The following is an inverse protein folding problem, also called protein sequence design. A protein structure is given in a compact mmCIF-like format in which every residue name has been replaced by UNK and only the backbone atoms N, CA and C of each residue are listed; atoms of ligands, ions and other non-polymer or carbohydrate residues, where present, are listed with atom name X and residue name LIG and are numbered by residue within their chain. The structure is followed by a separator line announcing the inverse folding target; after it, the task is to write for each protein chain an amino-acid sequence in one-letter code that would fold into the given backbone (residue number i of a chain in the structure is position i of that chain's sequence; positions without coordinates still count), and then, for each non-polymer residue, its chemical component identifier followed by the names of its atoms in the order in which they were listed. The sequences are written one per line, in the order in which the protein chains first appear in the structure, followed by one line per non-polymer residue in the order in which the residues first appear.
data_IF_379238539770
#
_entry.id   IF_379238539770
#
_cell.length_a   1.000
_cell.length_b   1.000
_cell.length_c   1.000
_cell.angle_alpha   90.00
_cell.angle_beta   90.00
_cell.angle_gamma   90.00
#
_symmetry.space_group_name_H-M   'P 1'
#
loop_
_entity.id
_entity.type
_entity.pdbx_description
1 polymer ?
#
# COMPACT_ATOMS: atom_id res chain seq x y z
N UNK A 1 -9.61 -5.01 4.46
CA UNK A 1 -11.43 -3.93 5.06
C UNK A 1 -12.68 -4.61 5.13
N UNK A 2 -13.12 -5.28 5.90
CA UNK A 2 -13.82 -6.16 5.75
C UNK A 2 -15.50 -4.76 6.28
N UNK A 3 -15.53 -3.73 6.63
CA UNK A 3 -16.36 -2.58 6.63
C UNK A 3 -16.41 -1.93 5.86
N UNK A 4 -15.90 -1.82 4.50
CA UNK A 4 -15.60 -0.86 3.50
C UNK A 4 -15.66 0.49 3.80
N UNK A 5 -14.57 0.48 4.86
CA UNK A 5 -14.22 2.06 5.12
C UNK A 5 -12.91 2.45 4.78
N UNK A 6 -12.83 3.51 4.31
CA UNK A 6 -12.01 4.28 3.94
C UNK A 6 -10.79 4.69 5.38
N UNK A 7 -9.52 3.75 5.67
CA UNK A 7 -8.80 3.79 6.65
C UNK A 7 -8.12 4.98 6.85
N UNK A 8 -7.23 5.44 5.64
CA UNK A 8 -6.28 6.21 6.14
C UNK A 8 -5.12 6.17 6.79
N UNK A 9 -4.70 7.58 8.11
CA UNK A 9 -3.95 6.85 8.67
C UNK A 9 -4.66 6.40 10.12
N UNK A 10 -6.18 6.15 9.80
CA UNK A 10 -6.48 5.19 11.09
C UNK A 10 -6.35 4.34 11.32
N UNK A 11 -6.02 3.60 12.74
CA UNK A 11 -5.00 1.96 12.59
C UNK A 11 -6.81 1.08 12.92
N UNK A 12 -6.51 0.26 12.84
CA UNK A 12 -7.19 -1.05 12.87
C UNK A 12 -6.16 -2.43 13.16
N UNK A 13 -6.89 -3.35 14.00
CA UNK A 13 -6.33 -4.33 13.82
C UNK A 13 -6.55 -5.42 12.45
N UNK A 14 -5.62 -6.61 12.40
CA UNK A 14 -5.80 -7.21 11.55
C UNK A 14 -7.17 -8.35 11.78
N UNK A 15 -7.80 -8.43 10.99
CA UNK A 15 -9.06 -9.23 10.76
C UNK A 15 -8.22 -11.05 10.97
N UNK A 16 -8.87 -12.04 11.25
CA UNK A 16 -8.48 -13.22 11.34
C UNK A 16 -7.96 -13.60 9.94
N UNK A 17 -8.97 -13.32 9.14
CA UNK A 17 -8.47 -13.37 7.64
C UNK A 17 -7.17 -12.94 7.28
N UNK A 18 -6.79 -11.51 7.42
CA UNK A 18 -5.75 -11.05 6.97
C UNK A 18 -4.69 -11.08 7.82
N UNK A 19 -4.16 -12.11 9.03
CA UNK A 19 -3.91 -12.93 9.92
C UNK A 19 -3.19 -13.83 9.09
N UNK A 20 -4.05 -14.84 8.74
CA UNK A 20 -3.81 -15.94 7.72
C UNK A 20 -3.50 -15.41 6.40
N UNK A 21 -3.40 -14.57 5.52
CA UNK A 21 -2.97 -14.21 4.20
C UNK A 21 -1.57 -14.07 4.77
N UNK A 22 -1.51 -12.92 5.35
CA UNK A 22 0.04 -12.44 5.96
C UNK A 22 0.78 -13.67 6.35
N UNK A 23 0.42 -14.53 6.77
CA UNK A 23 1.65 -15.98 7.05
C UNK A 23 1.25 -16.33 6.51
N UNK A 24 0.45 -16.90 5.29
CA UNK A 24 0.66 -17.38 4.21
C UNK A 24 2.01 -17.15 3.20
N UNK A 25 1.64 -15.69 2.90
CA UNK A 25 2.83 -14.80 2.74
C UNK A 25 4.52 -14.84 2.93
N UNK A 26 4.60 -14.83 4.24
CA UNK A 26 5.52 -15.14 4.97
C UNK A 26 6.30 -16.81 4.76
N UNK A 27 5.58 -18.05 4.66
CA UNK A 27 5.52 -19.31 4.58
C UNK A 27 5.96 -19.16 2.65
N UNK A 28 5.42 -18.54 1.83
CA UNK A 28 5.70 -18.18 0.48
C UNK A 28 7.22 -17.79 0.12
N UNK A 29 7.68 -16.70 1.01
CA UNK A 29 8.81 -16.17 0.81
C UNK A 29 9.79 -16.15 1.79
N UNK A 30 9.56 -17.49 2.70
CA UNK A 30 10.44 -18.13 3.60
C UNK A 30 11.85 -18.16 3.16
N UNK A 31 12.21 -18.52 1.91
CA UNK A 31 13.23 -19.31 1.30
C UNK A 31 14.10 -18.43 0.55
N UNK A 32 13.24 -17.07 0.40
CA UNK A 32 13.80 -15.62 -0.67
C UNK A 32 15.12 -15.00 0.50
N UNK A 33 16.07 -14.53 -0.09
CA UNK A 33 16.97 -13.62 0.64
C UNK A 33 16.47 -12.06 0.21
N UNK A 34 16.32 -11.53 1.21
CA UNK A 34 16.39 -9.84 1.05
C UNK A 34 17.58 -9.42 2.27
N UNK A 35 18.05 -8.47 1.65
CA UNK A 35 19.03 -7.24 1.81
C UNK A 35 18.68 -6.50 2.99
N UNK A 36 17.27 -5.71 2.58
CA UNK A 36 16.96 -5.16 3.56
C UNK A 36 15.31 -5.54 3.68
N UNK A 37 14.70 -5.10 4.68
CA UNK A 37 13.38 -5.23 5.12
C UNK A 37 12.49 -4.00 5.90
N UNK A 38 11.54 -3.44 5.00
CA UNK A 38 10.69 -2.36 5.46
C UNK A 38 9.39 -2.15 5.73
N UNK A 39 8.76 -1.47 6.66
CA UNK A 39 7.58 -1.29 6.54
C UNK A 39 6.98 -0.19 6.44
N UNK A 40 5.94 0.45 6.06
CA UNK A 40 4.75 1.10 6.90
C UNK A 40 5.11 1.42 8.60
N UNK A 41 4.78 2.28 9.13
CA UNK A 41 4.48 2.62 10.73
C UNK A 41 3.68 2.50 10.50
N UNK A 42 2.04 2.85 10.18
CA UNK A 42 1.10 2.16 10.59
C UNK A 42 0.66 1.00 11.07
N UNK A 43 -0.23 0.44 12.69
CA UNK A 43 0.11 -0.64 13.08
C UNK A 43 -0.24 -1.45 12.41
N UNK A 44 -1.54 -1.57 11.42
CA UNK A 44 -1.80 -2.70 10.23
C UNK A 44 -0.50 -3.33 9.45
N UNK A 45 0.44 -2.53 8.99
CA UNK A 45 1.31 -3.07 7.95
C UNK A 45 2.52 -3.24 9.26
N UNK A 46 3.11 -2.66 10.35
CA UNK A 46 3.90 -3.24 11.40
C UNK A 46 2.93 -4.91 11.86
N UNK A 47 2.02 -5.09 11.80
CA UNK A 47 1.74 -6.52 12.35
C UNK A 47 1.69 -7.51 11.10
N UNK A 48 1.35 -7.03 9.92
CA UNK A 48 2.04 -7.83 8.48
C UNK A 48 3.18 -8.10 8.63
N UNK A 49 3.85 -7.33 8.45
CA UNK A 49 5.33 -7.13 8.61
C UNK A 49 6.05 -8.34 9.64
N UNK A 50 6.07 -8.42 10.91
CA UNK A 50 5.89 -9.26 11.42
C UNK A 50 5.51 -10.54 11.64
N UNK A 51 4.52 -10.72 10.83
CA UNK A 51 4.11 -12.26 10.32
C UNK A 51 4.45 -12.71 9.35
N UNK A 52 4.83 -11.13 8.04
CA UNK A 52 5.54 -12.54 7.22
C UNK A 52 7.17 -12.41 7.12
N UNK A 53 8.08 -11.70 8.50
CA UNK A 53 9.17 -11.54 8.57
C UNK A 53 9.70 -13.29 9.44
N UNK A 54 8.34 -13.17 10.54
CA UNK A 54 8.64 -14.02 11.58
C UNK A 54 9.29 -15.54 10.85
N UNK A 55 8.72 -16.13 9.85
CA UNK A 55 9.53 -17.51 9.30
C UNK A 55 10.81 -17.46 8.92
N UNK A 56 11.32 -16.25 8.40
CA UNK A 56 12.90 -16.34 8.04
C UNK A 56 13.87 -15.45 9.40
N UNK A 57 12.91 -14.70 10.66
CA UNK A 57 13.51 -14.00 11.05
C UNK A 57 14.11 -12.69 10.64
N UNK A 58 13.25 -12.17 9.99
CA UNK A 58 13.63 -10.56 9.63
C UNK A 58 12.44 -9.85 9.99
N UNK A 59 13.25 -8.42 10.24
CA UNK A 59 12.11 -7.50 11.45
C UNK A 59 12.51 -6.34 10.30
N UNK A 60 10.94 -5.40 10.50
CA UNK A 60 11.54 -4.49 9.15
C UNK A 60 11.50 -3.12 10.28
N UNK A 61 12.31 -2.40 9.25
CA UNK A 61 12.47 -1.43 9.49
C UNK A 61 11.41 -0.05 9.16
N UNK A 62 10.76 0.68 10.24
CA UNK A 62 9.70 1.50 9.81
C UNK A 62 9.93 2.62 9.12
N UNK A 63 9.66 2.97 7.65
CA UNK A 63 9.59 3.75 6.57
C UNK A 63 8.33 4.76 6.53
N UNK A 64 7.88 5.88 7.06
CA UNK A 64 6.96 6.52 7.40
C UNK A 64 6.71 7.02 5.67
N UNK A 65 7.27 7.24 4.78
CA UNK A 65 7.09 7.51 3.56
C UNK A 65 6.17 6.44 2.86
N UNK A 66 6.16 5.92 3.18
CA UNK A 66 4.84 4.46 2.65
C UNK A 66 3.56 4.49 3.43
N UNK A 67 3.25 5.07 4.58
CA UNK A 67 2.29 5.24 4.78
C UNK A 67 1.15 5.28 3.99
N UNK A 68 -0.35 4.94 4.12
CA UNK A 68 -1.12 4.86 3.39
C UNK A 68 -1.84 6.46 3.34
N UNK A 69 -2.49 6.75 2.54
CA UNK A 69 -3.04 8.31 2.12
C UNK A 69 -3.60 9.08 3.44
N UNK A 70 -3.32 10.44 4.04
CA UNK A 70 -3.76 10.08 4.81
C UNK A 70 -5.09 11.68 4.14
N UNK A 71 -6.22 10.76 4.88
CA UNK A 71 -7.88 11.44 4.46
C UNK A 71 -8.63 12.41 5.42
N UNK A 72 -7.95 12.70 6.27
CA UNK A 72 -7.42 13.45 7.19
C UNK A 72 -9.21 13.35 7.65
N UNK A 73 -10.38 14.61 7.42
CA UNK A 73 -11.88 14.24 7.90
C UNK A 73 -12.29 13.35 7.84
N UNK A 74 -12.03 12.18 6.32
CA UNK A 74 -12.79 11.16 5.83
C UNK A 74 -12.27 10.25 6.86
N UNK A 75 -11.71 9.95 7.01
CA UNK A 75 -10.74 8.64 8.08
C UNK A 75 -11.89 8.23 8.72
N UNK A 76 -12.14 6.72 8.56
CA UNK A 76 -12.90 5.63 9.11
C UNK A 76 -14.66 5.72 8.63
N UNK A 77 -14.70 6.38 7.81
CA UNK A 77 -15.92 6.83 7.32
C UNK A 77 -16.07 5.62 5.98
N UNK A 78 -17.03 4.97 5.90
CA UNK A 78 -17.45 4.50 4.50
C UNK A 78 -17.75 5.35 3.23
N UNK A 79 -18.50 5.75 2.16
CA UNK A 79 -18.72 6.58 1.25
C UNK A 79 -20.58 7.07 1.86
N UNK A 80 -21.32 6.38 2.16
CA UNK A 80 -22.44 6.92 2.83
C UNK A 80 -22.41 8.10 3.57
N UNK A 81 -21.82 7.33 4.95
CA UNK A 81 -21.16 8.49 5.90
C UNK A 81 -20.62 9.66 5.06
N UNK A 82 -19.45 9.66 4.57
CA UNK A 82 -18.97 10.70 4.12
C UNK A 82 -19.49 11.58 3.17
N UNK A 83 -20.73 11.19 2.53
CA UNK A 83 -22.13 12.17 1.54
C UNK A 83 -23.14 12.74 2.86
N UNK A 84 -23.35 11.74 4.11
CA UNK A 84 -23.89 12.67 4.85
C UNK A 84 -22.70 13.57 5.95
N UNK A 85 -22.19 13.32 6.48
CA UNK A 85 -21.66 14.06 7.05
C UNK A 85 -20.09 15.33 6.60
N UNK A 86 -19.73 14.68 5.52
CA UNK A 86 -18.84 15.53 4.81
C UNK A 86 -19.02 16.29 3.55
N UNK A 87 -20.53 16.47 2.66
CA UNK A 87 -21.04 16.15 1.68
C UNK A 87 -20.06 17.01 0.34
N UNK A 88 -20.15 18.28 0.73
CA UNK A 88 -19.00 18.96 0.01
C UNK A 88 -17.39 18.58 -0.27
N UNK A 89 -17.02 18.24 1.20
CA UNK A 89 -15.47 17.85 1.35
C UNK A 89 -15.68 16.42 0.10
N UNK A 90 -16.38 15.68 0.34
CA UNK A 90 -16.70 13.84 -0.41
C UNK A 90 -17.15 14.67 -2.00
N UNK A 91 -17.50 15.59 -2.09
CA UNK A 91 -17.83 16.16 -4.06
C UNK A 91 -16.30 16.78 -4.22
N UNK A 92 -15.92 17.74 -3.73
CA UNK A 92 -14.44 17.85 -3.64
C UNK A 92 -13.47 16.87 -4.16
N UNK A 93 -13.32 15.94 -3.01
CA UNK A 93 -12.32 14.56 -3.18
C UNK A 93 -12.30 13.72 -4.74
N UNK A 94 -13.93 13.51 -4.63
CA UNK A 94 -13.75 12.63 -5.88
C UNK A 94 -14.12 13.98 -7.47
N UNK A 95 -13.83 15.29 -7.29
CA UNK A 95 -13.89 15.66 -8.91
C UNK A 95 -13.01 16.80 -8.94
N UNK A 96 -12.42 17.18 -8.07
CA UNK A 96 -11.91 18.54 -8.03
C UNK A 96 -10.47 18.29 -8.31
N UNK A 97 -9.74 16.79 -8.71
CA UNK A 97 -8.48 16.24 -9.23
C UNK A 97 -7.91 16.05 -8.32
N UNK A 98 -6.07 15.69 -8.84
CA UNK A 98 -5.29 15.29 -7.76
C UNK A 98 -5.00 16.20 -6.82
N UNK A 99 -5.11 17.91 -7.36
CA UNK A 99 -4.45 18.63 -5.95
C UNK A 99 -4.96 18.65 -5.11
N UNK A 100 -6.77 18.55 -4.91
CA UNK A 100 -7.70 18.58 -3.89
C UNK A 100 -6.72 17.90 -2.68
N UNK A 101 -7.21 19.29 -1.65
CA UNK A 101 -6.40 18.22 -0.49
C UNK A 101 -7.42 18.35 0.80
N UNK A 102 -7.99 17.30 1.75
CA UNK A 102 -8.38 16.43 2.74
C UNK A 102 -8.10 17.38 3.38
N UNK A 103 -9.33 18.25 4.44
CA UNK A 103 -9.04 18.71 5.38
C UNK A 103 -8.73 17.91 6.67
N UNK A 104 -6.87 18.29 7.12
CA UNK A 104 -6.57 17.29 8.15
C UNK A 104 -5.78 16.28 7.51
N UNK A 105 -5.69 16.05 6.18
CA UNK A 105 -5.14 15.20 5.38
C UNK A 105 -3.86 15.62 4.36
N UNK A 106 -4.26 14.80 3.38
CA UNK A 106 -3.11 15.10 2.05
C UNK A 106 -3.77 15.24 0.46
N UNK A 107 -3.22 15.93 -0.66
CA UNK A 107 -3.73 15.65 -1.59
C UNK A 107 -3.76 14.27 -2.17
N UNK A 108 -4.11 14.06 -3.24
CA UNK A 108 -3.90 13.04 -4.36
C UNK A 108 -2.79 12.84 -4.83
N UNK A 109 -1.98 13.96 -5.15
CA UNK A 109 -0.51 14.84 -5.87
C UNK A 109 0.34 14.75 -4.68
N UNK A 110 0.29 14.95 -3.52
CA UNK A 110 1.41 15.17 -2.31
C UNK A 110 1.48 13.77 -1.90
N UNK A 111 0.78 12.88 -1.95
CA UNK A 111 0.58 11.45 -1.31
C UNK A 111 1.02 11.01 -2.79
N UNK A 112 1.04 10.89 -3.94
CA UNK A 112 2.09 9.93 -5.14
C UNK A 112 3.47 11.06 -5.08
N UNK A 113 3.78 12.50 -4.89
CA UNK A 113 4.94 12.66 -4.44
C UNK A 113 5.75 12.20 -3.30
N UNK A 114 5.08 11.67 -2.15
CA UNK A 114 5.64 11.08 -0.87
C UNK A 114 5.88 10.08 -1.17
N UNK A 115 5.04 8.97 -2.15
CA UNK A 115 5.62 7.71 -2.49
C UNK A 115 6.83 7.70 -3.32
N UNK A 116 6.38 8.32 -4.47
CA UNK A 116 7.32 8.08 -5.67
C UNK A 116 8.94 8.57 -5.03
N UNK A 117 8.70 9.62 -4.25
CA UNK A 117 10.40 10.29 -3.77
C UNK A 117 10.83 9.00 -2.45
N UNK A 118 10.07 8.01 -1.88
CA UNK A 118 10.35 6.90 -1.16
C UNK A 118 11.02 5.72 -1.67
N UNK A 119 9.95 5.57 -3.08
CA UNK A 119 10.75 4.43 -3.36
C UNK A 119 12.00 4.61 -4.20
N UNK A 120 12.63 5.83 -4.68
CA UNK A 120 13.50 6.61 -5.05
C UNK A 120 14.44 6.43 -4.19
N UNK A 121 14.37 7.09 -3.13
CA UNK A 121 15.34 7.23 -1.86
C UNK A 121 15.60 5.79 -1.40
N UNK A 122 14.66 4.98 -1.25
CA UNK A 122 15.54 3.06 -0.69
C UNK A 122 16.08 3.04 -2.32
N UNK A 123 16.10 3.17 -3.78
CA UNK A 123 16.43 2.72 -4.65
C UNK A 123 17.82 3.46 -4.56
N UNK A 124 18.21 4.67 -3.85
CA UNK A 124 19.49 5.10 -4.37
C UNK A 124 20.29 4.93 -3.19
N UNK A 125 19.71 4.16 -2.09
CA UNK A 125 20.55 4.07 -0.78
C UNK A 125 20.84 2.54 -0.83
N UNK A 126 20.01 1.47 -1.63
CA UNK A 126 20.52 0.09 -1.68
C UNK A 126 20.71 -0.49 -3.13
N UNK A 127 21.76 0.56 -3.83
CA UNK A 127 21.72 -0.05 -5.35
C UNK A 127 21.94 -1.84 -5.34
N UNK A 128 21.29 -2.11 -6.29
CA UNK A 128 21.91 -3.48 -6.33
C UNK A 128 21.39 -4.40 -5.19
N UNK A 129 20.81 -4.42 -4.51
CA UNK A 129 20.05 -4.63 -2.99
C UNK A 129 18.55 -5.70 -3.57
N UNK A 130 18.48 -6.28 -2.79
CA UNK A 130 16.73 -7.18 -2.65
C UNK A 130 15.84 -6.36 -2.08
N UNK A 131 15.12 -5.49 -1.62
CA UNK A 131 14.45 -4.87 -0.77
C UNK A 131 12.84 -5.79 -0.33
N UNK A 132 12.69 -6.14 1.07
CA UNK A 132 11.38 -6.52 0.86
C UNK A 132 10.32 -5.12 1.76
N UNK A 133 9.23 -4.67 1.19
CA UNK A 133 8.45 -3.72 1.87
C UNK A 133 7.27 -3.63 1.83
N UNK A 134 6.31 -3.69 3.10
CA UNK A 134 5.30 -3.99 3.44
C UNK A 134 4.71 -2.55 3.58
N UNK A 135 3.37 -2.16 2.61
CA UNK A 135 2.57 -1.12 2.81
C UNK A 135 1.10 -0.98 2.37
N UNK A 136 0.70 -0.26 1.55
CA UNK A 136 -0.52 -0.24 1.58
C UNK A 136 -1.15 0.11 -0.27
N UNK A 137 -2.62 -0.35 0.10
CA UNK A 137 -3.19 -0.69 -1.58
C UNK A 137 -2.90 1.21 -2.01
N UNK A 138 -3.33 2.06 -1.63
CA UNK A 138 -3.16 2.93 -2.02
C UNK A 138 -1.85 3.56 -2.52
N UNK A 139 -0.56 3.14 -1.76
CA UNK A 139 0.91 3.31 -2.05
C UNK A 139 1.57 2.25 -2.76
N UNK A 140 0.48 1.64 -3.03
CA UNK A 140 0.87 0.54 -4.64
C UNK A 140 -0.06 1.05 -5.64
N UNK A 141 -0.68 1.68 -5.56
CA UNK A 141 -1.55 2.34 -6.19
C UNK A 141 -0.48 3.46 -7.16
N UNK A 142 -0.06 3.99 -6.37
CA UNK A 142 0.82 5.13 -6.55
C UNK A 142 1.73 4.77 -7.06
N UNK A 143 2.38 3.62 -6.47
CA UNK A 143 3.94 3.14 -7.53
C UNK A 143 3.35 2.69 -8.82
N UNK A 144 2.36 1.97 -8.96
CA UNK A 144 1.75 1.56 -10.17
C UNK A 144 1.31 2.20 -11.25
N UNK A 145 1.01 3.43 -10.74
CA UNK A 145 1.18 4.52 -11.93
C UNK A 145 2.52 5.33 -12.21
N UNK A 146 3.42 5.48 -11.19
CA UNK A 146 4.54 5.82 -11.23
C UNK A 146 5.46 4.97 -12.47
N UNK A 147 5.43 3.54 -11.96
CA UNK A 147 6.39 2.73 -13.18
C UNK A 147 6.13 2.54 -14.41
N UNK A 148 4.47 2.87 -14.66
CA UNK A 148 4.09 2.70 -15.73
C UNK A 148 3.66 4.47 -16.30
N UNK A 149 3.98 5.25 -15.92
CA UNK A 149 3.76 6.84 -16.15
C UNK A 149 2.22 6.70 -16.71
N UNK A 150 1.13 6.27 -15.67
CA UNK A 150 -0.05 6.63 -16.01
C UNK A 150 -0.22 8.17 -15.39
N UNK A 151 -1.20 8.66 -15.95
CA UNK A 151 -1.87 9.82 -15.48
C UNK A 151 -2.61 9.95 -14.21
N UNK A 152 -2.03 10.71 -12.89
CA UNK A 152 -3.10 11.16 -12.08
C UNK A 152 -4.91 11.19 -12.08
N UNK A 153 -5.09 11.89 -13.34
CA UNK A 153 -6.62 12.08 -13.50
C UNK A 153 -6.99 10.51 -14.28
N UNK A 154 -6.23 9.72 -14.70
CA UNK A 154 -6.79 7.95 -15.38
C UNK A 154 -7.44 7.40 -14.57
N UNK A 155 -8.08 7.25 -14.84
CA UNK A 155 -9.24 5.99 -13.65
C UNK A 155 -8.22 4.69 -13.20
N UNK A 156 -8.25 4.02 -12.46
CA UNK A 156 -7.84 3.09 -11.68
C UNK A 156 -8.56 1.71 -12.33
N UNK A 157 -7.66 1.26 -13.29
CA UNK A 157 -8.22 0.18 -14.18
C UNK A 157 -7.52 -1.51 -13.85
N UNK A 158 -6.92 -0.96 -13.01
CA UNK A 158 -6.02 -2.36 -12.21
C UNK A 158 -6.40 -3.06 -10.86
N UNK A 159 -6.42 -3.91 -10.12
CA UNK A 159 -6.86 -4.69 -8.78
C UNK A 159 -5.69 -4.82 -8.01
N UNK A 160 -6.09 -4.39 -6.39
CA UNK A 160 -4.95 -4.13 -5.77
C UNK A 160 -5.16 -5.40 -4.66
N UNK A 161 -4.74 -6.62 -4.24
CA UNK A 161 -4.98 -7.58 -3.58
C UNK A 161 -4.51 -7.30 -2.36
N UNK A 162 -5.06 -7.59 -0.84
CA UNK A 162 -4.25 -7.67 0.33
C UNK A 162 -3.31 -8.91 0.31
N UNK A 163 -2.45 -8.76 0.74
CA UNK A 163 -1.24 -9.62 0.93
C UNK A 163 -0.92 -10.11 -0.63
N UNK A 164 -0.98 -9.22 -1.38
CA UNK A 164 0.12 -9.76 -2.62
C UNK A 164 1.09 -9.30 -2.89
N UNK A 165 1.89 -9.95 -3.59
CA UNK A 165 3.40 -10.11 -3.80
C UNK A 165 3.28 -9.32 -5.08
N UNK A 166 4.10 -8.08 -5.31
CA UNK A 166 4.45 -7.11 -5.99
C UNK A 166 5.86 -6.85 -6.34
N UNK A 167 6.37 -7.39 -7.85
CA UNK A 167 7.69 -6.90 -7.98
C UNK A 167 8.00 -6.22 -8.92
N UNK A 168 8.54 -5.34 -8.75
CA UNK A 168 9.54 -4.14 -9.64
C UNK A 168 10.78 -4.22 -9.08
N UNK A 169 11.54 -3.79 -10.19
CA UNK A 169 13.03 -3.77 -10.25
C UNK A 169 13.62 -1.97 -10.92
N UNK A 170 14.48 -1.51 -10.44
CA UNK A 170 15.21 -0.36 -10.74
C UNK A 170 16.44 -0.68 -11.94
N UNK A 171 16.59 -0.21 -12.95
CA UNK A 171 17.70 0.10 -13.75
C UNK A 171 17.99 1.31 -14.05
N UNK A 172 19.29 1.47 -14.92
CA UNK A 172 19.97 2.79 -15.74
C UNK A 172 18.13 3.06 -16.34
N UNK A 173 17.85 2.93 -17.38
CA UNK A 173 16.61 3.42 -17.93
C UNK A 173 15.49 3.81 -17.06
N UNK A 174 15.62 3.61 -16.06
CA UNK A 174 14.12 3.41 -15.03
C UNK A 174 13.62 2.20 -13.87
N UNK A 175 12.23 2.31 -13.92
CA UNK A 175 11.40 1.27 -13.17
C UNK A 175 11.22 0.14 -14.17
N UNK A 176 11.05 -0.61 -13.92
CA UNK A 176 10.79 -1.88 -14.49
C UNK A 176 9.35 -2.88 -13.70
N UNK A 177 8.43 -2.97 -14.25
CA UNK A 177 7.39 -4.54 -13.51
C UNK A 177 7.67 -4.95 -13.73
N UNK A 178 8.03 -6.03 -12.81
CA UNK A 178 8.14 -7.37 -13.24
C UNK A 178 6.92 -8.86 -12.46
N UNK A 179 6.11 -8.53 -11.80
CA UNK A 179 5.14 -9.22 -11.81
C UNK A 179 4.28 -7.95 -10.51
N UNK A 180 2.69 -8.39 -10.57
CA UNK A 180 1.72 -7.71 -10.27
C UNK A 180 0.58 -8.50 -9.76
N UNK A 181 0.05 -8.06 -8.50
CA UNK A 181 -1.27 -8.94 -7.70
C UNK A 181 -0.61 -10.38 -7.92
N UNK A 182 0.32 -11.06 -8.13
CA UNK A 182 0.78 -12.18 -7.14
C UNK A 182 -0.03 -12.59 -5.84
N UNK A 183 -1.41 -13.74 -6.23
CA UNK A 183 -1.66 -14.30 -4.65
C UNK A 183 -1.51 -15.37 -4.85
N UNK A 184 -0.68 -16.45 -5.43
CA UNK A 184 -0.20 -17.70 -5.65
C UNK A 184 -0.87 -18.80 -4.26
N UNK A 185 0.11 -18.06 -3.18
CA UNK A 185 0.18 -18.34 -1.88
C UNK A 185 -1.12 -18.37 -0.89
N UNK A 186 -2.38 -17.40 -1.48
CA UNK A 186 -3.83 -17.22 -1.10
C UNK A 186 -4.85 -18.33 -1.85
N UNK A 187 -4.20 -19.54 -2.47
CA UNK A 187 -5.37 -20.17 -3.50
C UNK A 187 -6.27 -21.35 -2.51
N UNK A 188 -6.22 -21.31 -1.13
CA UNK A 188 -6.53 -22.37 -0.21
C UNK A 188 -7.30 -21.26 0.94
N UNK A 189 -7.24 -20.10 0.59
CA UNK A 189 -8.00 -18.97 1.91
C UNK A 189 -9.23 -18.51 0.92
N UNK A 190 -10.70 -18.13 1.53
CA UNK A 190 -11.56 -17.96 1.37
C UNK A 190 -11.54 -16.67 0.19
N UNK A 191 -11.89 -16.11 -0.34
CA UNK A 191 -12.15 -15.07 -1.33
C UNK A 191 -10.89 -14.09 -0.92
N UNK A 192 -10.54 -13.66 -2.50
CA UNK A 192 -9.26 -12.57 -2.20
C UNK A 192 -10.25 -11.30 -2.79
N UNK A 193 -9.99 -10.30 -1.87
CA UNK A 193 -10.63 -8.96 -1.67
C UNK A 193 -9.67 -7.91 -1.76
N UNK A 194 -10.11 -6.74 -2.86
CA UNK A 194 -9.44 -5.98 -3.52
C UNK A 194 -9.36 -4.94 -2.20
N UNK A 195 -7.91 -4.22 -2.07
CA UNK A 195 -7.31 -3.38 -1.07
C UNK A 195 -7.34 -1.82 -1.26
#
# INVERSE_FOLDING_TARGET
NLSGRWQGHADSPLSPRGISQAKALGGRIEEETFDFFYSSDLGRALHTSELIGSPSGMTAEMYPGFRERDLGVLEGLNTDEMMQSHPEVYKSFRHDGPEYEVPGGESFLHFYERCSASIEDLANRHQGARIAVVTHGGVLGVLFRYILKIPLEADRNFVLLNCSLNRIEKKEAGWNLISWGDVAHLKNLDSLDDA
#
